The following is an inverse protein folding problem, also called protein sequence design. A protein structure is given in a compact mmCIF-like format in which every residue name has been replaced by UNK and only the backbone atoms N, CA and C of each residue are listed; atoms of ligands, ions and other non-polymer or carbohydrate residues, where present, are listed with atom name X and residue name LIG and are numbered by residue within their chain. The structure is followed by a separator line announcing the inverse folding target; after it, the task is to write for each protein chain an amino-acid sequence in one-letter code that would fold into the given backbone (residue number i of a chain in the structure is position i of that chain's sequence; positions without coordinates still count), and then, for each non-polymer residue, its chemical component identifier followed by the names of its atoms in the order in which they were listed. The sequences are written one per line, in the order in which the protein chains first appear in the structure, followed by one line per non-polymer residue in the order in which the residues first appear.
data_IF_843999463320
#
_entry.id   IF_843999463320
#
_cell.length_a   1.000
_cell.length_b   1.000
_cell.length_c   1.000
_cell.angle_alpha   90.00
_cell.angle_beta   90.00
_cell.angle_gamma   90.00
#
_symmetry.space_group_name_H-M   'P 1'
#
loop_
_entity.id
_entity.type
_entity.pdbx_description
1 polymer ?
#
# COMPACT_ATOMS: atom_id res chain seq x y z
N UNK A 1 13.84 -9.18 12.28
CA UNK A 1 13.71 -10.37 11.92
C UNK A 1 12.48 -11.48 11.68
N UNK A 2 11.82 -12.00 10.64
CA UNK A 2 10.33 -12.49 10.34
C UNK A 2 10.60 -13.72 9.84
N UNK A 3 10.15 -14.51 10.44
CA UNK A 3 9.75 -16.18 9.93
C UNK A 3 8.44 -16.07 9.01
N UNK A 4 8.92 -16.65 7.71
CA UNK A 4 7.82 -17.14 6.72
C UNK A 4 7.94 -18.35 6.29
N UNK A 5 7.02 -18.91 6.43
CA UNK A 5 6.65 -20.60 6.28
C UNK A 5 6.01 -21.06 4.64
N UNK A 6 6.87 -20.88 4.44
CA UNK A 6 6.60 -21.07 2.82
C UNK A 6 6.96 -22.11 1.70
N UNK A 7 6.67 -22.38 0.50
CA UNK A 7 7.13 -23.53 -0.38
C UNK A 7 8.30 -23.06 -1.33
N UNK A 8 9.23 -23.69 -1.55
CA UNK A 8 10.41 -23.51 -2.43
C UNK A 8 9.81 -23.16 -3.65
N UNK A 9 8.93 -24.27 -4.25
CA UNK A 9 8.77 -24.58 -5.80
C UNK A 9 8.26 -23.08 -6.46
N UNK A 10 7.67 -21.76 -6.50
CA UNK A 10 7.31 -20.71 -6.99
C UNK A 10 8.71 -20.04 -7.28
N UNK A 11 9.85 -19.96 -6.30
CA UNK A 11 11.35 -19.35 -6.30
C UNK A 11 11.93 -20.42 -7.27
N UNK A 12 11.65 -21.35 -7.66
CA UNK A 12 12.84 -22.39 -8.25
C UNK A 12 11.82 -22.67 -9.83
N UNK A 13 10.49 -22.36 -9.82
CA UNK A 13 10.04 -22.57 -11.02
C UNK A 13 10.61 -22.63 -12.27
N UNK A 14 11.86 -22.17 -12.36
CA UNK A 14 12.39 -21.69 -13.67
C UNK A 14 13.47 -23.11 -13.96
N UNK A 15 13.91 -22.90 -12.70
CA UNK A 15 14.95 -24.46 -12.15
C UNK A 15 14.79 -25.57 -12.38
N UNK A 16 13.10 -25.51 -12.43
CA UNK A 16 12.49 -26.98 -12.59
C UNK A 16 12.68 -28.03 -14.07
N UNK A 17 13.43 -27.86 -14.59
CA UNK A 17 13.11 -28.59 -16.12
C UNK A 17 14.31 -29.79 -15.75
N UNK A 18 13.17 -30.37 -15.78
CA UNK A 18 13.27 -32.06 -15.21
C UNK A 18 14.76 -32.53 -14.55
N UNK A 19 14.56 -34.09 -13.84
CA UNK A 19 15.16 -34.95 -13.11
C UNK A 19 14.70 -36.07 -11.99
N UNK A 20 14.01 -35.39 -11.32
CA UNK A 20 13.56 -36.58 -10.18
C UNK A 20 12.20 -36.57 -9.90
N UNK A 21 11.14 -37.11 -9.68
CA UNK A 21 9.59 -36.97 -8.90
C UNK A 21 9.56 -36.21 -7.57
N UNK A 22 11.09 -37.56 -6.71
CA UNK A 22 11.19 -37.33 -5.17
C UNK A 22 11.84 -35.81 -5.24
N UNK A 23 13.20 -35.20 -5.72
CA UNK A 23 13.16 -33.89 -5.59
C UNK A 23 12.04 -32.74 -5.54
N UNK A 24 10.89 -33.16 -6.82
CA UNK A 24 9.81 -31.92 -7.40
C UNK A 24 8.62 -32.17 -6.21
N UNK A 25 8.44 -33.20 -5.34
CA UNK A 25 7.90 -33.43 -4.05
C UNK A 25 8.50 -32.43 -3.23
N UNK A 26 9.32 -32.19 -2.70
CA UNK A 26 10.36 -31.69 -1.87
C UNK A 26 10.16 -30.12 -2.06
N UNK A 27 10.22 -29.56 -2.91
CA UNK A 27 10.21 -28.28 -3.43
C UNK A 27 8.48 -27.71 -3.09
N UNK A 28 7.31 -28.48 -2.35
CA UNK A 28 6.47 -28.16 -2.44
C UNK A 28 6.03 -28.29 -0.42
N UNK A 29 7.57 -28.79 0.10
CA UNK A 29 7.23 -28.39 1.51
C UNK A 29 7.68 -27.32 2.02
N UNK A 30 7.14 -27.35 2.93
CA UNK A 30 7.29 -26.14 3.86
C UNK A 30 8.46 -25.70 4.69
N UNK A 31 9.47 -24.39 4.14
CA UNK A 31 10.48 -24.16 5.14
C UNK A 31 9.78 -22.97 5.67
N UNK A 32 10.32 -22.78 6.89
CA UNK A 32 10.31 -21.00 7.50
C UNK A 32 11.73 -20.24 7.12
N UNK A 33 11.43 -19.56 5.75
CA UNK A 33 12.59 -18.70 5.69
C UNK A 33 12.22 -17.42 6.74
N UNK A 34 13.64 -17.45 7.09
CA UNK A 34 14.05 -15.95 7.62
C UNK A 34 14.21 -14.67 6.90
N UNK A 35 13.25 -13.75 7.12
CA UNK A 35 13.68 -12.41 5.92
C UNK A 35 13.82 -11.58 7.21
N UNK A 36 15.03 -11.03 6.56
CA UNK A 36 16.40 -10.10 7.60
C UNK A 36 15.79 -8.90 7.33
N UNK A 37 15.43 -7.74 7.74
CA UNK A 37 15.99 -6.50 7.48
C UNK A 37 17.48 -5.59 7.73
N UNK A 38 18.20 -5.20 7.07
CA UNK A 38 19.06 -4.51 7.16
C UNK A 38 19.01 -2.80 7.42
N UNK A 39 19.15 -2.22 8.92
CA UNK A 39 19.40 -1.17 8.45
C UNK A 39 20.34 -0.47 8.92
N UNK A 40 21.30 0.30 7.97
CA UNK A 40 21.94 1.14 7.61
C UNK A 40 22.13 2.73 7.65
N UNK A 41 23.25 3.23 7.75
CA UNK A 41 23.19 4.47 7.51
C UNK A 41 23.07 5.32 8.56
N UNK A 42 22.51 6.81 8.50
CA UNK A 42 22.02 7.42 9.59
C UNK A 42 21.15 7.76 10.17
N UNK A 43 20.27 7.54 11.14
CA UNK A 43 19.05 7.41 11.63
C UNK A 43 18.00 8.83 11.11
N UNK A 44 18.29 9.69 10.51
CA UNK A 44 17.56 11.13 10.12
C UNK A 44 17.39 10.01 8.45
N UNK A 45 18.40 9.31 7.88
CA UNK A 45 18.31 8.47 6.43
C UNK A 45 18.68 7.59 6.60
N UNK A 46 17.97 6.43 6.92
CA UNK A 46 18.39 4.99 7.13
C UNK A 46 18.31 4.47 5.67
N UNK A 47 19.16 3.63 5.55
CA UNK A 47 19.49 2.90 4.34
C UNK A 47 18.51 1.29 4.54
N UNK A 48 17.74 0.85 3.72
CA UNK A 48 16.94 -0.21 4.57
C UNK A 48 17.18 -1.53 3.17
N UNK A 49 18.06 -2.88 3.78
CA UNK A 49 17.95 -3.47 2.72
C UNK A 49 17.98 -4.50 3.15
N UNK A 50 16.80 -6.00 2.25
CA UNK A 50 16.51 -7.16 2.70
C UNK A 50 17.14 -8.05 2.61
N UNK A 51 17.24 -9.34 2.93
CA UNK A 51 17.69 -10.55 2.68
C UNK A 51 16.55 -11.61 3.30
N UNK A 52 17.07 -12.36 2.42
CA UNK A 52 16.38 -13.97 2.65
C UNK A 52 16.95 -14.98 3.06
N UNK A 53 16.93 -15.72 4.04
CA UNK A 53 17.78 -16.55 4.59
C UNK A 53 17.16 -18.63 4.92
N UNK A 54 17.74 -19.08 4.82
CA UNK A 54 17.08 -20.50 4.98
C UNK A 54 17.71 -20.73 6.68
N UNK A 55 16.97 -21.54 7.39
CA UNK A 55 16.84 -21.60 8.89
C UNK A 55 18.26 -22.48 8.70
N UNK A 56 19.27 -21.94 10.01
CA UNK A 56 20.18 -22.60 10.58
C UNK A 56 20.26 -24.14 10.54
N UNK A 57 21.35 -24.79 9.81
CA UNK A 57 21.67 -26.29 9.69
C UNK A 57 21.36 -26.71 11.47
N UNK A 58 21.52 -25.94 11.96
CA UNK A 58 21.30 -26.43 13.78
C UNK A 58 19.76 -26.75 14.41
N UNK A 59 18.71 -26.33 13.28
CA UNK A 59 17.64 -25.96 13.20
C UNK A 59 17.10 -27.74 13.10
N UNK A 60 16.20 -28.01 13.67
CA UNK A 60 15.94 -29.43 13.78
C UNK A 60 14.87 -29.72 12.78
N UNK A 61 15.39 -29.11 11.58
CA UNK A 61 14.50 -28.69 10.29
C UNK A 61 14.88 -29.51 8.91
N UNK A 62 14.65 -30.78 8.57
CA UNK A 62 15.09 -31.97 8.17
C UNK A 62 15.16 -31.52 6.28
N UNK A 63 15.42 -30.34 6.11
CA UNK A 63 15.73 -30.14 4.24
C UNK A 63 16.20 -30.84 4.17
N UNK A 64 16.37 -31.59 2.54
CA UNK A 64 17.72 -32.71 1.73
C UNK A 64 18.37 -31.35 1.13
N UNK A 65 19.73 -32.44 1.16
CA UNK A 65 21.19 -31.42 1.10
C UNK A 65 20.40 -30.64 -0.29
N UNK A 66 19.94 -31.39 -1.66
CA UNK A 66 20.25 -30.71 -2.77
C UNK A 66 19.07 -30.02 -3.33
N UNK A 67 17.98 -29.88 -1.95
CA UNK A 67 17.27 -28.54 -2.19
C UNK A 67 17.74 -27.43 -1.28
N UNK A 68 17.94 -28.26 -0.31
CA UNK A 68 19.18 -26.48 0.24
C UNK A 68 19.76 -25.91 -0.30
N UNK A 69 21.10 -26.34 -1.37
CA UNK A 69 21.94 -25.92 -1.86
C UNK A 69 21.20 -25.39 -3.33
N UNK A 70 19.73 -25.79 -3.91
CA UNK A 70 19.53 -25.22 -5.12
C UNK A 70 18.68 -24.04 -4.54
N UNK A 71 18.00 -23.77 -3.71
CA UNK A 71 17.56 -22.66 -3.10
C UNK A 71 18.43 -21.61 -2.86
N UNK A 72 19.57 -22.56 -1.87
CA UNK A 72 20.86 -21.13 -1.80
C UNK A 72 20.99 -20.17 -2.82
N UNK A 73 21.61 -21.00 -4.11
CA UNK A 73 21.73 -20.72 -5.30
C UNK A 73 21.21 -20.07 -5.66
N UNK A 74 19.46 -20.02 -5.98
CA UNK A 74 18.56 -19.14 -6.02
C UNK A 74 18.60 -18.14 -5.24
N UNK A 75 18.73 -18.31 -4.24
CA UNK A 75 18.80 -16.53 -2.93
C UNK A 75 19.98 -16.33 -3.18
N UNK A 76 21.36 -16.51 -3.84
CA UNK A 76 22.28 -15.92 -3.86
C UNK A 76 21.98 -15.04 -5.55
N UNK A 77 21.41 -15.46 -6.51
CA UNK A 77 21.49 -14.85 -8.08
C UNK A 77 20.43 -14.11 -7.52
N UNK A 78 19.28 -13.72 -6.55
CA UNK A 78 18.50 -13.08 -6.86
C UNK A 78 19.17 -11.74 -5.48
N UNK A 79 19.51 -11.94 -4.63
CA UNK A 79 21.05 -10.70 -3.88
C UNK A 79 21.50 -10.07 -4.63
N UNK A 80 21.79 -10.47 -6.66
CA UNK A 80 22.56 -9.52 -7.13
C UNK A 80 21.62 -8.22 -7.52
N UNK A 81 20.27 -8.72 -7.95
CA UNK A 81 19.40 -7.64 -8.02
C UNK A 81 18.42 -7.21 -6.57
N UNK A 82 18.06 -6.15 -6.18
CA UNK A 82 17.73 -5.74 -5.03
C UNK A 82 16.40 -5.60 -5.60
N UNK A 83 15.72 -5.46 -6.39
CA UNK A 83 14.50 -5.00 -6.84
C UNK A 83 13.55 -6.60 -7.08
N UNK A 84 14.49 -8.00 -7.46
CA UNK A 84 13.94 -8.81 -7.34
C UNK A 84 14.16 -9.39 -5.65
N UNK A 85 15.17 -9.22 -5.27
CA UNK A 85 14.58 -9.61 -3.24
C UNK A 85 13.84 -8.82 -2.72
N UNK A 86 13.50 -7.83 -3.15
CA UNK A 86 12.73 -6.84 -2.21
C UNK A 86 11.33 -7.51 -2.82
N UNK A 87 11.15 -8.06 -3.99
CA UNK A 87 9.65 -8.30 -4.41
C UNK A 87 9.26 -9.73 -3.94
N UNK A 88 10.68 -10.92 -3.79
CA UNK A 88 10.38 -12.34 -2.86
C UNK A 88 10.20 -11.30 -1.65
N UNK A 89 10.60 -10.65 -1.15
CA UNK A 89 11.00 -10.78 0.43
C UNK A 89 8.91 -9.74 1.14
N UNK A 90 8.49 -9.47 -0.19
CA UNK A 90 7.03 -8.64 -0.02
C UNK A 90 6.31 -9.55 -0.23
N UNK A 91 6.57 -10.74 -1.19
CA UNK A 91 5.92 -11.84 -1.65
C UNK A 91 5.53 -12.73 0.00
N UNK A 92 6.90 -12.78 0.26
CA UNK A 92 7.00 -13.54 1.83
C UNK A 92 5.96 -12.61 2.87
N UNK A 93 6.06 -11.87 3.20
CA UNK A 93 5.78 -10.64 4.06
C UNK A 93 4.30 -10.96 3.91
N UNK A 94 3.53 -10.52 2.61
CA UNK A 94 2.24 -10.82 2.00
C UNK A 94 1.31 -11.44 2.27
N UNK A 95 1.90 -12.76 1.49
CA UNK A 95 1.40 -14.16 0.94
C UNK A 95 2.19 -15.19 1.67
N UNK A 96 2.55 -15.38 2.30
CA UNK A 96 3.96 -16.51 3.14
C UNK A 96 3.76 -17.64 2.04
N UNK A 97 4.02 -17.04 0.49
CA UNK A 97 5.04 -17.49 -0.40
C UNK A 97 5.51 -17.04 -1.19
N UNK A 98 6.45 -17.70 -2.44
CA UNK A 98 7.24 -16.86 -3.10
C UNK A 98 6.13 -16.34 -4.61
N UNK A 99 7.10 -15.97 -5.43
CA UNK A 99 6.33 -15.19 -6.76
C UNK A 99 7.30 -15.66 -7.82
N UNK A 100 6.78 -16.51 -9.14
CA UNK A 100 7.59 -16.69 -10.17
C UNK A 100 8.16 -15.81 -10.85
N UNK A 101 8.82 -15.98 -11.34
CA UNK A 101 9.60 -14.73 -12.28
C UNK A 101 8.62 -14.59 -13.60
N UNK A 102 8.02 -15.44 -13.71
CA UNK A 102 7.12 -15.39 -14.98
C UNK A 102 5.86 -15.08 -14.59
N UNK A 103 5.43 -15.06 -13.36
CA UNK A 103 4.06 -14.11 -12.96
C UNK A 103 4.30 -12.90 -13.34
N UNK A 104 3.73 -12.77 -14.27
CA UNK A 104 3.61 -11.09 -14.76
C UNK A 104 2.62 -10.26 -14.43
N UNK A 105 1.96 -10.91 -13.84
CA UNK A 105 0.20 -10.42 -14.17
C UNK A 105 0.01 -9.54 -12.43
N UNK A 106 1.17 -9.73 -11.44
CA UNK A 106 1.38 -8.73 -10.55
C UNK A 106 1.75 -7.07 -10.49
N UNK A 107 2.88 -7.04 -11.28
CA UNK A 107 3.43 -6.15 -11.46
C UNK A 107 3.64 -5.38 -13.00
N UNK A 108 2.80 -5.96 -14.19
CA UNK A 108 2.81 -5.42 -15.51
C UNK A 108 2.45 -3.94 -15.22
N UNK A 109 3.12 -2.81 -15.23
CA UNK A 109 3.46 -1.78 -16.04
C UNK A 109 4.02 -1.69 -16.92
N UNK A 110 4.01 -1.07 -18.18
CA UNK A 110 5.11 -1.06 -19.16
C UNK A 110 6.33 -0.66 -18.96
N UNK A 111 7.67 -1.38 -19.36
CA UNK A 111 9.10 -1.49 -19.75
C UNK A 111 9.72 -0.14 -19.20
N UNK A 112 9.20 0.76 -19.29
CA UNK A 112 9.86 2.19 -19.20
C UNK A 112 10.21 2.60 -17.73
N UNK A 113 9.37 1.71 -16.58
CA UNK A 113 9.15 3.17 -15.29
C UNK A 113 9.33 2.31 -14.20
N UNK A 114 10.03 1.52 -14.38
CA UNK A 114 10.74 0.17 -12.76
C UNK A 114 10.93 1.13 -11.75
N UNK A 115 11.28 2.14 -11.84
CA UNK A 115 12.17 2.81 -10.58
C UNK A 115 10.27 3.42 -9.88
N UNK A 116 9.82 4.10 -10.39
CA UNK A 116 8.41 4.45 -10.33
C UNK A 116 7.48 3.64 -9.76
N UNK A 117 7.37 2.40 -10.45
CA UNK A 117 6.32 1.31 -10.13
C UNK A 117 6.58 0.78 -8.77
N UNK A 118 8.43 0.32 -8.69
CA UNK A 118 8.07 -0.36 -7.19
C UNK A 118 7.95 0.92 -6.24
N UNK A 119 8.45 2.07 -6.31
CA UNK A 119 7.95 3.19 -5.62
C UNK A 119 6.52 3.29 -5.26
N UNK A 120 5.72 3.08 -6.10
CA UNK A 120 4.12 2.90 -6.18
C UNK A 120 3.34 1.61 -5.62
N UNK A 121 4.62 0.37 -5.69
CA UNK A 121 4.22 -0.70 -5.18
C UNK A 121 4.74 -0.51 -3.69
N UNK A 122 5.48 -0.53 -2.99
CA UNK A 122 5.97 0.38 -1.83
C UNK A 122 5.02 1.00 -1.07
N UNK A 123 4.62 2.27 -1.72
CA UNK A 123 3.53 3.22 -1.54
C UNK A 123 1.81 3.01 -0.76
N UNK A 124 1.80 1.94 -1.71
CA UNK A 124 0.54 0.77 -1.73
C UNK A 124 0.64 0.14 -0.42
N UNK A 125 1.56 -0.93 -0.45
CA UNK A 125 2.00 -1.54 1.06
C UNK A 125 2.06 -0.84 1.74
N UNK A 126 2.67 0.01 2.42
CA UNK A 126 3.37 1.00 3.46
C UNK A 126 1.44 1.33 3.36
N UNK A 127 0.69 1.95 2.93
CA UNK A 127 -0.93 2.27 3.23
C UNK A 127 -1.33 1.36 3.58
N UNK A 128 -1.34 -0.08 2.72
CA UNK A 128 -2.41 -1.18 3.36
C UNK A 128 -1.75 -1.80 4.71
N UNK A 129 -0.52 -2.07 5.03
CA UNK A 129 0.24 -2.37 6.37
C UNK A 129 -0.27 -1.27 7.38
N UNK A 130 -0.04 0.03 7.20
CA UNK A 130 -0.18 1.12 8.12
C UNK A 130 -2.04 1.01 8.51
N UNK A 131 -2.89 0.88 7.68
CA UNK A 131 -4.88 0.63 8.07
C UNK A 131 -4.42 -0.36 8.86
N UNK A 132 -3.93 -1.43 8.88
CA UNK A 132 -3.78 -3.16 9.40
C UNK A 132 -3.66 -2.98 10.24
N UNK A 133 -2.44 -1.98 11.07
CA UNK A 133 -2.14 -1.57 11.94
C UNK A 133 -2.70 -0.63 13.18
N UNK A 134 -3.21 0.54 12.16
CA UNK A 134 -3.78 1.54 12.94
C UNK A 134 -5.40 1.21 13.22
N UNK A 135 -6.15 0.29 12.73
CA UNK A 135 -7.31 -0.38 13.02
C UNK A 135 -7.31 -1.03 14.49
N UNK A 136 -5.87 -1.91 14.63
CA UNK A 136 -6.27 -2.34 15.53
C UNK A 136 -5.43 -1.37 17.07
N UNK A 137 -4.73 -0.58 16.57
CA UNK A 137 -4.25 0.70 17.91
C UNK A 137 -5.07 1.55 18.43
N UNK A 138 -6.22 1.70 17.64
CA UNK A 138 -7.41 2.85 18.41
C UNK A 138 -8.51 2.73 17.89
N UNK A 139 -9.40 1.79 19.04
CA UNK A 139 -10.48 1.37 18.72
C UNK A 139 -11.70 2.45 19.05
N UNK A 140 -12.25 2.22 18.04
CA UNK A 140 -13.33 3.11 17.20
C UNK A 140 -13.07 4.28 16.61
N UNK A 141 -11.79 4.65 15.62
CA UNK A 141 -10.98 5.13 14.72
C UNK A 141 -10.86 4.57 13.31
N UNK A 142 -11.37 4.91 12.18
CA UNK A 142 -10.83 4.55 10.92
C UNK A 142 -9.66 5.50 10.41
N UNK A 143 -8.44 4.58 10.35
CA UNK A 143 -7.47 5.41 9.89
C UNK A 143 -6.79 4.88 8.74
N UNK A 144 -6.85 5.92 7.34
CA UNK A 144 -6.39 6.01 5.90
C UNK A 144 -5.51 6.45 5.73
N UNK A 145 -4.28 5.40 5.51
CA UNK A 145 -3.18 6.61 4.57
C UNK A 145 -2.79 5.57 3.41
N UNK A 146 -2.37 6.81 2.28
CA UNK A 146 -2.50 6.72 1.32
C UNK A 146 -1.62 7.21 0.83
N UNK A 147 0.00 6.94 -0.34
CA UNK A 147 0.76 7.10 -0.51
C UNK A 147 0.58 7.73 -1.94
N UNK A 148 0.95 8.85 -2.79
CA UNK A 148 0.93 8.80 -4.39
C UNK A 148 1.97 9.37 -4.96
N UNK A 149 2.93 8.75 -5.93
CA UNK A 149 3.84 9.20 -5.81
C UNK A 149 4.06 9.44 -7.81
N UNK A 150 4.07 10.40 -8.38
CA UNK A 150 4.06 10.87 -9.82
C UNK A 150 5.07 12.11 -10.20
N UNK A 151 4.90 12.34 -11.28
CA UNK A 151 5.64 13.03 -12.33
C UNK A 151 5.17 14.39 -12.58
N UNK A 152 5.19 15.62 -11.76
CA UNK A 152 4.81 16.43 -11.97
C UNK A 152 5.40 17.27 -13.57
N UNK A 153 5.09 17.54 -14.31
CA UNK A 153 5.05 18.33 -15.21
C UNK A 153 4.58 20.22 -15.02
N UNK A 154 4.12 20.58 -14.10
CA UNK A 154 3.80 22.07 -14.28
C UNK A 154 4.67 22.89 -14.24
N UNK A 155 5.98 22.82 -14.30
CA UNK A 155 7.17 23.74 -14.93
C UNK A 155 7.96 23.32 -16.02
N UNK A 156 9.61 24.26 -16.15
CA UNK A 156 10.08 24.19 -16.70
C UNK A 156 11.01 22.41 -16.22
N UNK A 157 10.61 21.14 -17.10
CA UNK A 157 10.78 19.84 -16.88
C UNK A 157 10.00 19.25 -15.73
N UNK A 158 10.33 17.71 -15.92
CA UNK A 158 9.41 16.57 -15.03
C UNK A 158 10.28 16.43 -13.60
N UNK A 159 9.43 16.48 -12.69
CA UNK A 159 9.97 16.95 -11.17
C UNK A 159 9.22 15.73 -10.67
N UNK A 160 9.66 14.91 -10.16
CA UNK A 160 8.95 13.56 -9.29
C UNK A 160 8.31 14.49 -8.30
N UNK A 161 7.40 14.14 -7.73
CA UNK A 161 5.92 14.41 -6.35
C UNK A 161 5.71 13.48 -5.70
N UNK A 162 5.90 13.09 -4.31
CA UNK A 162 5.15 12.14 -3.57
C UNK A 162 4.62 12.94 -2.17
N UNK A 163 3.39 12.72 -2.58
CA UNK A 163 2.39 13.49 -1.72
C UNK A 163 1.81 11.73 -0.35
N UNK A 164 1.75 12.16 0.89
CA UNK A 164 1.24 11.17 1.93
C UNK A 164 0.08 11.75 2.26
N UNK A 165 -1.36 10.93 2.10
CA UNK A 165 -2.50 11.26 2.67
C UNK A 165 -2.85 10.71 3.32
N UNK A 166 -3.52 11.20 5.05
CA UNK A 166 -4.01 10.64 5.99
C UNK A 166 -5.27 10.77 6.42
N UNK A 167 -5.77 10.00 6.40
CA UNK A 167 -7.52 10.41 7.02
C UNK A 167 -7.78 9.70 8.09
N UNK A 168 -8.41 10.34 9.11
CA UNK A 168 -9.10 9.69 10.24
C UNK A 168 -10.26 9.74 10.66
N UNK A 169 -11.22 8.65 10.28
CA UNK A 169 -12.40 9.07 10.50
C UNK A 169 -13.29 8.12 11.34
N UNK A 170 -14.39 8.72 12.03
CA UNK A 170 -15.15 8.47 13.39
C UNK A 170 -16.29 7.72 12.95
N UNK A 171 -17.51 7.04 13.18
CA UNK A 171 -18.60 6.70 12.88
C UNK A 171 -19.50 7.14 14.71
N UNK A 172 -20.29 7.45 14.78
CA UNK A 172 -21.21 7.80 15.91
C UNK A 172 -22.67 7.61 16.00
N UNK A 173 -23.58 7.24 16.84
CA UNK A 173 -25.06 7.23 16.24
C UNK A 173 -25.59 5.73 15.56
N UNK A 174 -24.61 4.88 15.34
CA UNK A 174 -24.72 3.34 14.55
C UNK A 174 -24.51 4.35 13.10
N UNK A 175 -22.85 4.27 13.47
CA UNK A 175 -23.06 4.99 11.71
C UNK A 175 -23.90 5.91 10.67
N UNK A 176 -24.38 6.42 11.60
CA UNK A 176 -25.68 7.74 11.32
C UNK A 176 -24.54 9.28 11.54
N UNK A 177 -23.85 8.96 11.51
CA UNK A 177 -23.02 10.43 12.07
C UNK A 177 -21.45 10.13 11.71
N UNK A 178 -20.58 10.50 10.71
CA UNK A 178 -19.28 10.23 10.09
C UNK A 178 -18.53 11.35 9.96
N UNK A 179 -17.64 11.27 10.94
CA UNK A 179 -16.81 12.82 11.04
C UNK A 179 -15.75 12.55 10.10
N UNK A 180 -14.77 12.72 9.43
CA UNK A 180 -13.44 12.30 8.27
C UNK A 180 -12.71 14.39 8.63
N UNK A 181 -11.45 13.61 9.01
CA UNK A 181 -10.41 14.27 9.14
C UNK A 181 -9.17 13.72 8.11
N UNK A 182 -8.81 14.79 7.61
CA UNK A 182 -7.63 14.38 6.26
C UNK A 182 -6.74 15.28 6.36
N UNK A 183 -5.53 15.28 5.71
CA UNK A 183 -4.09 15.65 5.58
C UNK A 183 -3.64 14.64 4.59
N UNK A 184 -2.78 16.32 3.44
CA UNK A 184 -2.01 15.98 2.67
C UNK A 184 -0.56 16.59 2.94
N UNK A 185 0.40 15.44 2.93
CA UNK A 185 2.00 16.02 3.09
C UNK A 185 2.66 15.92 1.59
N UNK A 186 3.15 16.62 1.58
CA UNK A 186 4.44 16.72 0.17
C UNK A 186 5.55 16.45 0.85
N UNK A 187 5.84 15.05 0.37
CA UNK A 187 7.13 14.06 1.09
C UNK A 187 8.26 14.85 0.33
N UNK A 188 7.85 14.93 -1.03
CA UNK A 188 8.92 15.02 -2.31
C UNK A 188 8.52 15.98 -3.19
N UNK A 189 9.53 16.48 -4.00
CA UNK A 189 9.45 17.99 -4.59
C UNK A 189 9.34 18.92 -3.71
N UNK A 190 9.34 20.35 -4.64
CA UNK A 190 9.20 21.70 -3.06
C UNK A 190 7.72 21.49 -2.84
N UNK A 191 7.40 21.05 -1.86
CA UNK A 191 6.14 21.41 -1.40
C UNK A 191 5.66 23.22 -0.78
N UNK A 192 5.21 23.74 -1.73
CA UNK A 192 5.10 25.40 -1.51
C UNK A 192 4.63 25.56 0.17
N UNK A 193 4.28 24.35 0.73
CA UNK A 193 3.91 24.55 2.15
C UNK A 193 4.94 24.60 2.69
N UNK A 194 6.19 24.08 2.31
CA UNK A 194 7.35 24.41 2.67
C UNK A 194 7.93 25.42 2.74
N UNK A 195 7.61 26.29 1.74
CA UNK A 195 7.97 27.88 2.33
C UNK A 195 6.79 28.60 2.89
N UNK A 196 6.30 28.14 3.47
CA UNK A 196 5.35 29.01 4.44
C UNK A 196 5.92 28.65 5.80
N UNK A 197 6.80 29.60 5.85
CA UNK A 197 7.47 29.55 7.59
C UNK A 197 6.47 30.74 8.31
N UNK A 198 5.83 30.90 8.59
CA UNK A 198 4.79 31.84 9.07
C UNK A 198 2.96 31.66 9.14
N UNK A 199 2.64 31.44 10.76
CA UNK A 199 1.58 32.06 11.22
C UNK A 199 0.71 32.39 10.14
N UNK A 200 -0.22 30.74 9.20
CA UNK A 200 -1.55 31.36 8.93
C UNK A 200 -2.00 29.43 8.59
N UNK A 201 -2.30 29.07 9.92
CA UNK A 201 -3.76 28.05 10.31
C UNK A 201 -3.52 26.57 9.09
N UNK A 202 -2.49 26.07 9.28
CA UNK A 202 -2.76 24.58 8.40
C UNK A 202 -3.61 23.76 9.09
N UNK A 203 -5.10 23.99 9.16
CA UNK A 203 -6.39 23.25 9.32
C UNK A 203 -6.51 22.27 8.31
N UNK A 204 -6.34 21.03 8.81
CA UNK A 204 -6.58 19.38 8.17
C UNK A 204 -8.23 19.83 7.62
N UNK A 205 -8.22 19.25 6.57
CA UNK A 205 -9.63 19.20 5.84
C UNK A 205 -10.37 18.03 6.37
N UNK A 206 -12.11 18.91 6.57
CA UNK A 206 -12.73 18.07 7.23
C UNK A 206 -14.33 17.95 6.70
N UNK A 207 -14.58 16.42 6.88
CA UNK A 207 -15.99 15.97 6.24
C UNK A 207 -16.60 15.48 7.16
N UNK A 208 -17.81 15.87 7.14
CA UNK A 208 -19.34 15.30 8.11
C UNK A 208 -20.08 14.60 7.25
N UNK A 209 -20.45 13.91 7.55
CA UNK A 209 -21.40 13.55 7.01
C UNK A 209 -22.60 12.77 7.68
N UNK A 210 -23.82 12.59 7.54
CA UNK A 210 -24.81 12.52 8.48
C UNK A 210 -26.04 11.69 7.58
N UNK A 211 -26.31 10.25 8.10
CA UNK A 211 -27.57 9.89 6.97
C UNK A 211 -28.53 9.83 7.77
N UNK A 212 -29.57 10.81 7.29
CA UNK A 212 -30.98 11.11 6.99
C UNK A 212 -31.72 9.63 7.45
N UNK A 213 -31.53 8.54 6.39
CA UNK A 213 -32.07 7.74 6.70
C UNK A 213 -31.44 6.52 7.23
N UNK A 214 -32.20 5.58 7.61
CA UNK A 214 -31.77 4.24 8.21
C UNK A 214 -31.30 3.28 7.44
N UNK A 215 -31.26 3.83 5.78
CA UNK A 215 -30.87 2.75 4.77
C UNK A 215 -30.12 3.34 3.65
N UNK A 216 -29.47 4.73 4.81
CA UNK A 216 -28.67 5.67 3.84
C UNK A 216 -28.97 6.38 2.48
N UNK A 217 -30.16 5.95 1.78
CA UNK A 217 -30.39 6.85 0.82
C UNK A 217 -30.88 7.88 0.55
N UNK A 218 -30.57 9.24 1.97
CA UNK A 218 -30.50 10.18 2.14
C UNK A 218 -29.69 10.42 3.16
N UNK A 219 -28.41 11.65 3.07
CA UNK A 219 -27.16 12.17 2.81
C UNK A 219 -26.90 13.37 3.21
N UNK A 220 -26.67 14.18 4.25
CA UNK A 220 -26.28 15.45 4.16
C UNK A 220 -24.36 15.08 4.16
N UNK A 221 -24.35 16.41 3.80
CA UNK A 221 -22.68 16.16 3.53
C UNK A 221 -22.03 17.54 4.04
N UNK A 222 -21.07 17.93 5.16
CA UNK A 222 -20.59 19.22 4.62
C UNK A 222 -19.29 19.03 4.92
N UNK A 223 -18.43 19.82 4.15
CA UNK A 223 -17.07 19.82 3.82
C UNK A 223 -16.21 21.15 4.09
N UNK A 224 -15.11 20.91 3.91
CA UNK A 224 -13.81 21.69 4.15
C UNK A 224 -12.66 21.15 4.14
N UNK A 225 -12.13 21.59 2.72
CA UNK A 225 -11.25 21.06 2.09
C UNK A 225 -9.68 22.66 2.20
N UNK A 226 -9.15 22.31 2.09
CA UNK A 226 -7.82 23.68 1.42
C UNK A 226 -7.20 22.80 0.48
N UNK A 227 -7.21 23.37 -0.46
CA UNK A 227 -6.93 23.16 -1.88
C UNK A 227 -5.16 24.18 -2.52
N UNK A 228 -4.58 24.10 -2.75
CA UNK A 228 -3.20 24.64 -3.09
C UNK A 228 -3.16 25.49 -4.57
N UNK A 229 -3.74 26.08 -4.74
CA UNK A 229 -4.01 27.07 -6.02
C UNK A 229 -2.12 27.99 -6.48
N UNK A 230 -1.61 27.34 -7.73
CA UNK A 230 -0.09 27.72 -8.18
C UNK A 230 -0.31 29.12 -8.65
N UNK A 231 -1.67 29.23 -8.92
CA UNK A 231 -1.81 30.64 -9.83
C UNK A 231 -2.08 32.03 -8.74
N UNK A 232 -2.61 31.47 -7.65
CA UNK A 232 -2.87 32.22 -6.12
C UNK A 232 -1.68 32.38 -5.34
N UNK A 233 -0.58 31.65 -5.83
CA UNK A 233 0.70 31.73 -4.44
C UNK A 233 0.34 30.88 -2.97
N UNK A 234 -1.00 29.97 -3.10
CA UNK A 234 -1.78 30.62 -1.43
C UNK A 234 -2.63 29.33 -1.35
N UNK A 235 -2.83 29.15 -0.28
CA UNK A 235 -4.46 27.93 0.62
C UNK A 235 -5.52 28.77 0.09
N UNK A 236 -6.53 27.99 -0.75
CA UNK A 236 -8.00 28.00 -0.74
C UNK A 236 -8.35 27.50 -0.52
N UNK A 237 -9.22 27.99 0.52
CA UNK A 237 -10.44 26.88 1.40
C UNK A 237 -11.76 26.66 0.98
N UNK A 238 -11.90 26.08 0.39
CA UNK A 238 -12.97 25.40 -0.55
C UNK A 238 -14.19 24.96 1.24
N UNK A 239 -15.15 25.57 1.01
CA UNK A 239 -16.57 24.86 2.34
C UNK A 239 -17.83 24.70 1.75
N UNK A 240 -18.39 23.90 1.57
CA UNK A 240 -19.26 23.37 1.08
C UNK A 240 -20.43 22.02 1.67
N UNK A 241 -21.88 22.39 1.69
CA UNK A 241 -22.65 21.68 1.99
C UNK A 241 -23.55 20.56 0.33
N UNK A 242 -23.49 19.75 1.16
CA UNK A 242 -24.21 18.77 -0.57
C UNK A 242 -25.56 17.59 0.27
N UNK A 243 -26.33 17.82 -0.28
CA UNK A 243 -27.32 16.48 -0.37
C UNK A 243 -27.25 15.62 -1.19
N UNK A 244 -27.27 14.42 -0.95
CA UNK A 244 -27.10 13.13 -1.27
C UNK A 244 -28.22 12.06 -1.33
N UNK A 245 -28.59 11.79 -2.95
CA UNK A 245 -29.73 10.69 -2.60
C UNK A 245 -28.90 9.97 -3.56
N UNK A 246 -29.28 8.36 -2.42
CA UNK A 246 -28.73 7.02 -3.70
C UNK A 246 -29.77 6.17 -3.87
N UNK A 247 -30.49 6.07 -4.97
CA UNK A 247 -31.32 5.56 -5.60
C UNK A 247 -31.07 3.76 -6.47
N UNK A 248 -31.50 2.87 -6.03
CA UNK A 248 -31.74 1.39 -6.69
C UNK A 248 -32.72 1.47 -7.89
N UNK A 249 -32.10 1.13 -8.75
CA UNK A 249 -33.51 1.09 -9.68
C UNK A 249 -33.10 -0.05 -10.75
N UNK A 250 -33.96 -0.89 -11.02
CA UNK A 250 -34.09 -2.16 -12.19
C UNK A 250 -34.68 -1.14 -13.55
N UNK A 251 -35.26 -0.27 -14.06
CA UNK A 251 -35.62 0.32 -14.70
C UNK A 251 -35.54 1.53 -14.58
N UNK A 252 -35.09 2.74 -15.97
CA UNK A 252 -35.15 4.30 -16.15
C UNK A 252 -36.61 4.74 -15.58
N UNK A 253 -37.56 4.07 -15.65
CA UNK A 253 -38.96 4.81 -15.50
C UNK A 253 -39.30 4.43 -13.81
N UNK A 254 -38.35 3.98 -12.96
CA UNK A 254 -39.11 3.67 -11.72
C UNK A 254 -38.64 5.28 -10.97
N UNK A 255 -37.29 5.79 -11.23
CA UNK A 255 -36.59 6.92 -10.67
C UNK A 255 -37.79 7.72 -10.61
N UNK A 256 -38.90 8.07 -11.05
CA UNK A 256 -40.20 8.86 -11.39
C UNK A 256 -41.36 8.67 -10.68
N UNK A 257 -41.31 7.11 -10.41
CA UNK A 257 -42.45 6.52 -9.80
C UNK A 257 -42.18 6.57 -8.35
N UNK A 258 -43.49 7.29 -7.58
CA UNK A 258 -43.06 7.19 -6.07
C UNK A 258 -43.94 5.92 -5.58
N UNK A 259 -42.87 5.30 -5.05
CA UNK A 259 -43.32 3.96 -4.40
C UNK A 259 -44.50 4.15 -3.50
N UNK A 260 -45.46 3.25 -3.87
CA UNK A 260 -46.90 3.12 -3.36
C UNK A 260 -46.42 2.33 -2.07
N UNK A 261 -46.88 2.39 -0.58
CA UNK A 261 -46.82 2.13 0.60
C UNK A 261 -47.06 0.50 0.66
#
# INVERSE_FOLDING_TARGET
EYIANSSSRDLLANEVTSADPALANSFNQKIPFRVVMHLTGVLSQPTIKFDIQLPDEESNIRIHSDLRTTIENKLAQIRGDESATNKQVFSLLLFNRFVGEQSSDFFKGNESGFNDLARQSVSQFLSSALNEIASDLIKGVDIDLSLNSYQDYSGLGSRQRTDLNLQLSKSFMNDRLVVTVGKNFGLEGTDPASKAEGKNSYIPDLTVAYKLSRDGRYMLRAYRRNQFEVILDGYVVETGVGFVVTMDYNKFRELFRRKKK
#
